data_IF_213764784157
#
_entry.id   IF_213764784157
#
_cell.length_a   1.000
_cell.length_b   1.000
_cell.length_c   1.000
_cell.angle_alpha   90.00
_cell.angle_beta   90.00
_cell.angle_gamma   90.00
#
_symmetry.space_group_name_H-M   'P 1'
#
loop_
_entity.id
_entity.type
_entity.pdbx_description
1 polymer ?
#
# COMPACT_ATOMS: atom_id res chain seq x y z
N UNK A 1 14.44 0.69 6.31
CA UNK A 1 14.43 2.42 6.54
C UNK A 1 13.49 3.26 5.94
N UNK A 2 12.33 3.25 5.58
CA UNK A 2 11.72 4.22 4.87
C UNK A 2 12.17 5.90 5.39
N UNK A 3 12.68 6.63 4.85
CA UNK A 3 13.01 8.09 5.10
C UNK A 3 12.01 8.48 4.67
N UNK A 4 10.94 9.07 5.92
CA UNK A 4 9.32 9.64 5.64
C UNK A 4 10.20 11.20 6.01
N UNK A 5 10.59 12.10 5.48
CA UNK A 5 11.09 13.59 5.54
C UNK A 5 10.25 14.05 5.05
N UNK A 6 9.48 15.01 5.57
CA UNK A 6 8.92 16.17 5.22
C UNK A 6 9.57 16.95 4.65
N UNK A 7 8.55 17.45 3.45
CA UNK A 7 9.30 18.71 3.18
C UNK A 7 8.50 19.74 3.03
N UNK A 8 8.83 21.30 2.68
CA UNK A 8 7.79 22.12 2.94
C UNK A 8 8.22 23.30 1.52
N UNK A 9 7.48 24.24 1.95
CA UNK A 9 7.68 25.58 0.65
C UNK A 9 8.92 26.44 1.19
N UNK A 10 9.09 26.55 2.16
CA UNK A 10 10.36 27.50 2.69
C UNK A 10 11.32 26.12 3.23
N UNK A 11 12.73 27.20 3.30
CA UNK A 11 13.95 26.78 3.80
C UNK A 11 13.48 25.98 5.40
N UNK A 12 14.42 24.96 5.55
CA UNK A 12 13.78 24.72 7.23
C UNK A 12 13.96 25.12 8.04
N UNK A 13 15.10 26.84 8.32
CA UNK A 13 15.32 27.30 8.74
C UNK A 13 14.60 28.20 9.79
N UNK A 14 13.51 28.14 8.53
CA UNK A 14 12.13 29.38 8.64
C UNK A 14 11.40 28.75 9.73
N UNK A 15 11.86 27.60 9.93
CA UNK A 15 10.65 26.53 11.00
C UNK A 15 11.22 26.67 12.62
N UNK A 16 12.55 27.27 12.84
CA UNK A 16 12.74 27.49 14.21
C UNK A 16 13.13 26.31 14.61
N UNK A 17 12.26 26.20 16.06
CA UNK A 17 12.53 24.64 17.11
C UNK A 17 11.84 23.98 16.69
N UNK A 18 10.46 24.07 15.98
CA UNK A 18 9.66 23.71 15.62
C UNK A 18 9.57 21.78 15.39
N UNK A 19 8.72 21.30 16.66
CA UNK A 19 9.59 19.32 16.74
C UNK A 19 9.17 18.97 15.59
N UNK A 20 8.20 19.55 14.94
CA UNK A 20 7.87 18.71 12.99
C UNK A 20 8.52 19.78 12.26
N UNK A 21 9.89 19.87 11.80
CA UNK A 21 10.48 20.77 10.34
C UNK A 21 10.27 19.85 9.41
N UNK A 22 10.75 20.14 7.69
CA UNK A 22 10.53 20.12 7.29
C UNK A 22 12.31 19.78 6.68
N UNK A 23 12.58 18.41 6.32
CA UNK A 23 14.32 18.09 6.06
C UNK A 23 14.27 18.76 4.99
N UNK A 24 13.54 19.38 3.95
CA UNK A 24 14.21 20.67 2.57
C UNK A 24 13.21 21.00 2.39
N UNK A 25 13.41 22.21 1.77
CA UNK A 25 12.66 22.58 0.62
C UNK A 25 11.92 22.26 -0.54
N UNK A 26 10.87 22.60 -1.17
CA UNK A 26 10.10 21.60 -2.20
C UNK A 26 10.73 22.75 -3.47
N UNK A 27 11.11 22.80 -4.93
CA UNK A 27 11.54 23.00 -5.43
C UNK A 27 10.17 23.25 -6.51
N UNK A 28 9.84 24.12 -6.49
CA UNK A 28 8.15 24.57 -6.96
C UNK A 28 8.49 25.24 -8.74
N UNK A 29 9.75 25.44 -8.73
CA UNK A 29 10.36 26.05 -9.98
C UNK A 29 10.19 24.55 -11.22
N UNK A 30 10.75 23.55 -10.25
CA UNK A 30 11.00 22.24 -11.43
C UNK A 30 9.06 22.11 -11.68
N UNK A 31 8.48 22.12 -10.80
CA UNK A 31 6.84 21.06 -10.74
C UNK A 31 6.19 22.68 -11.85
N UNK A 32 6.28 23.97 -11.30
CA UNK A 32 5.82 24.55 -12.76
C UNK A 32 6.18 25.14 -13.88
N UNK A 33 7.51 24.72 -14.20
CA UNK A 33 8.09 24.31 -15.40
C UNK A 33 7.64 23.78 -16.72
N UNK A 34 7.61 21.93 -15.80
CA UNK A 34 6.59 20.98 -16.04
C UNK A 34 5.27 20.58 -16.10
N UNK A 35 4.72 21.52 -15.70
CA UNK A 35 3.49 21.08 -14.89
C UNK A 35 2.35 20.62 -16.19
N UNK A 36 2.74 21.20 -17.32
CA UNK A 36 1.60 20.88 -18.52
C UNK A 36 2.35 19.22 -18.73
N UNK A 37 3.57 18.42 -18.55
CA UNK A 37 3.49 17.60 -18.81
C UNK A 37 3.43 16.37 -17.66
N UNK A 38 3.31 17.05 -16.44
CA UNK A 38 2.75 16.19 -15.45
C UNK A 38 1.24 16.36 -15.57
N UNK A 39 0.71 16.87 -16.15
CA UNK A 39 -0.99 17.20 -16.09
C UNK A 39 -1.03 15.89 -17.35
N UNK A 40 -0.43 16.36 -18.30
CA UNK A 40 -0.81 15.13 -19.41
C UNK A 40 -0.31 13.33 -18.72
N UNK A 41 0.60 13.19 -18.24
CA UNK A 41 0.25 12.02 -17.95
C UNK A 41 -0.69 11.40 -16.32
N UNK A 42 -1.06 12.57 -15.89
CA UNK A 42 -1.87 12.44 -14.70
C UNK A 42 -3.74 12.33 -15.41
N UNK A 43 -3.38 12.68 -16.61
CA UNK A 43 -5.08 12.86 -17.79
C UNK A 43 -4.74 11.24 -18.28
N UNK A 44 -3.54 10.94 -18.44
CA UNK A 44 -3.73 9.65 -19.75
C UNK A 44 -3.55 8.28 -18.78
N UNK A 45 -3.38 8.45 -17.27
CA UNK A 45 -3.53 7.78 -16.02
C UNK A 45 -5.26 7.33 -15.88
N UNK A 46 -5.79 8.80 -15.50
CA UNK A 46 -7.25 8.94 -15.59
C UNK A 46 -7.80 8.28 -16.66
N UNK A 47 -8.03 8.09 -17.66
CA UNK A 47 -8.16 8.00 -18.94
C UNK A 47 -7.94 6.17 -19.09
N UNK A 48 -6.85 5.65 -18.74
CA UNK A 48 -6.47 4.59 -18.25
C UNK A 48 -5.70 4.07 -19.92
N UNK A 49 -5.39 4.97 -20.53
CA UNK A 49 -4.66 4.84 -21.87
C UNK A 49 -3.08 4.46 -21.46
N UNK A 50 -2.61 4.60 -20.30
CA UNK A 50 -1.26 3.99 -20.11
C UNK A 50 -1.09 3.66 -18.57
N UNK A 51 -0.53 2.83 -18.07
CA UNK A 51 -0.61 2.23 -16.62
C UNK A 51 0.98 3.17 -15.95
N UNK A 52 0.15 3.04 -14.64
CA UNK A 52 1.75 3.55 -13.76
C UNK A 52 3.17 2.93 -13.96
N UNK A 53 3.22 1.42 -13.87
CA UNK A 53 4.79 0.67 -14.20
C UNK A 53 4.84 1.00 -15.26
N UNK A 54 4.17 1.23 -16.59
CA UNK A 54 4.90 1.77 -18.03
C UNK A 54 5.55 3.13 -18.13
N UNK A 55 4.86 4.15 -17.28
CA UNK A 55 5.29 5.45 -16.86
C UNK A 55 6.73 5.56 -16.13
N UNK A 56 6.64 4.44 -14.84
CA UNK A 56 7.61 4.79 -14.40
C UNK A 56 8.83 4.09 -14.90
N UNK A 57 8.79 3.20 -15.57
CA UNK A 57 9.79 2.82 -16.59
C UNK A 57 10.40 3.55 -17.26
N UNK A 58 9.22 4.12 -18.14
CA UNK A 58 9.95 5.34 -18.96
C UNK A 58 10.67 6.53 -18.29
N UNK A 59 9.98 6.68 -17.60
CA UNK A 59 10.92 7.97 -16.52
C UNK A 59 12.11 7.50 -16.12
N UNK A 60 11.91 5.98 -15.90
CA UNK A 60 13.27 5.56 -14.94
C UNK A 60 14.81 5.17 -16.02
N UNK A 61 14.24 4.63 -17.43
CA UNK A 61 14.82 4.08 -18.45
C UNK A 61 15.56 5.59 -18.83
N UNK A 62 15.42 6.52 -18.84
CA UNK A 62 16.16 7.94 -19.51
C UNK A 62 17.28 8.42 -18.28
N UNK A 63 18.41 8.80 -18.68
CA UNK A 63 19.10 9.31 -18.26
C UNK A 63 19.12 10.38 -17.36
N UNK A 64 20.28 10.49 -16.26
CA UNK A 64 19.92 11.45 -15.12
C UNK A 64 19.63 12.43 -14.64
N UNK A 65 18.85 13.39 -16.00
CA UNK A 65 18.26 14.50 -16.19
C UNK A 65 16.95 14.68 -16.75
N UNK A 66 15.94 13.51 -16.20
CA UNK A 66 14.67 13.88 -16.94
C UNK A 66 13.62 15.12 -15.95
N UNK A 67 13.54 15.88 -16.52
CA UNK A 67 13.35 17.48 -15.98
C UNK A 67 11.46 16.68 -15.37
N UNK A 68 10.86 16.15 -16.24
CA UNK A 68 9.57 15.95 -15.98
C UNK A 68 9.42 14.64 -14.71
N UNK A 69 10.35 13.83 -14.67
CA UNK A 69 11.16 13.18 -13.19
C UNK A 69 10.90 13.56 -12.19
N UNK A 70 11.91 14.95 -12.58
CA UNK A 70 12.28 15.52 -11.00
C UNK A 70 11.05 16.32 -10.66
N UNK A 71 10.22 16.89 -11.55
CA UNK A 71 9.09 17.65 -11.02
C UNK A 71 8.11 16.78 -10.46
N UNK A 72 7.40 15.63 -11.04
CA UNK A 72 6.80 14.50 -10.67
C UNK A 72 7.12 14.19 -9.25
N UNK A 73 8.64 13.78 -8.55
CA UNK A 73 9.12 13.88 -7.32
C UNK A 73 8.90 15.11 -6.41
N UNK A 74 9.12 16.10 -6.82
CA UNK A 74 8.85 17.43 -6.08
C UNK A 74 7.44 17.38 -5.61
N UNK A 75 6.38 16.92 -6.67
CA UNK A 75 5.19 17.05 -6.69
C UNK A 75 4.75 16.43 -5.32
N UNK A 76 5.16 14.85 -5.79
CA UNK A 76 4.73 13.59 -4.57
C UNK A 76 5.41 13.89 -3.08
N UNK A 77 6.35 14.80 -3.05
CA UNK A 77 6.84 15.09 -1.72
C UNK A 77 6.35 16.10 -1.64
N UNK A 78 5.16 16.73 -2.07
CA UNK A 78 3.82 18.33 -1.65
C UNK A 78 2.78 16.52 -0.75
N UNK A 79 2.06 15.65 -1.79
CA UNK A 79 1.19 14.78 -1.30
C UNK A 79 1.88 13.78 0.17
N UNK A 80 2.87 13.42 -0.05
CA UNK A 80 3.49 12.83 1.26
C UNK A 80 3.51 13.62 2.76
N UNK A 81 3.74 15.46 2.33
CA UNK A 81 4.13 15.91 3.40
C UNK A 81 2.45 15.44 3.96
N UNK A 82 1.80 16.44 3.33
CA UNK A 82 0.50 16.54 3.51
C UNK A 82 -0.57 14.97 4.45
N UNK A 83 -0.13 13.92 3.38
CA UNK A 83 -0.57 12.90 4.12
C UNK A 83 0.52 12.55 5.52
N UNK A 84 1.60 12.80 5.80
CA UNK A 84 1.99 12.63 6.95
C UNK A 84 1.54 13.50 8.04
N UNK A 85 1.29 14.41 7.99
CA UNK A 85 0.82 15.60 8.63
C UNK A 85 -0.63 15.32 9.24
N UNK A 86 -1.84 14.43 8.21
CA UNK A 86 -2.96 14.28 8.41
C UNK A 86 -2.64 13.08 9.17
N UNK A 87 -2.00 12.12 9.37
CA UNK A 87 -1.32 10.79 9.41
C UNK A 87 -0.85 11.25 11.73
N UNK A 88 -0.75 12.04 11.48
CA UNK A 88 -0.26 12.57 12.91
C UNK A 88 -1.24 13.19 13.44
N UNK A 89 -2.44 13.82 12.91
CA UNK A 89 -3.15 14.39 13.78
C UNK A 89 -4.39 13.60 13.62
N UNK A 90 -4.21 12.71 12.86
CA UNK A 90 -5.69 12.04 12.64
C UNK A 90 -5.57 10.47 13.34
N UNK A 91 -6.19 10.00 14.67
CA UNK A 91 -6.10 8.83 15.38
C UNK A 91 -6.73 7.87 14.15
N UNK A 92 -8.19 7.99 13.61
CA UNK A 92 -8.91 7.22 12.93
C UNK A 92 -7.83 6.62 11.90
N UNK A 93 -6.84 7.90 11.08
CA UNK A 93 -6.37 7.80 9.84
C UNK A 93 -5.35 6.12 10.21
N UNK A 94 -4.43 6.54 11.26
CA UNK A 94 -3.78 5.52 12.39
C UNK A 94 -4.33 4.25 12.12
N UNK A 95 -5.31 4.24 12.70
CA UNK A 95 -6.10 3.04 12.77
C UNK A 95 -6.23 2.34 11.74
N UNK A 96 -7.00 3.32 11.04
CA UNK A 96 -7.09 2.29 9.12
C UNK A 96 -5.55 1.83 8.88
N UNK A 97 -4.44 2.62 8.52
CA UNK A 97 -3.08 2.29 8.19
C UNK A 97 -3.27 0.85 9.06
N UNK A 98 -2.81 1.09 10.37
CA UNK A 98 -2.45 -0.13 11.04
C UNK A 98 -3.22 -1.50 10.37
N UNK A 99 -4.52 -1.54 10.86
CA UNK A 99 -5.44 -2.41 10.11
C UNK A 99 -4.91 -3.40 8.61
N UNK A 100 -4.58 -2.42 7.72
CA UNK A 100 -4.63 -2.76 6.33
C UNK A 100 -3.23 -3.17 6.29
N UNK A 101 -1.94 -2.51 7.10
CA UNK A 101 -1.01 -3.46 7.20
C UNK A 101 -0.90 -4.79 8.14
N UNK A 102 -1.87 -5.23 8.99
CA UNK A 102 -1.85 -6.24 9.81
C UNK A 102 -2.54 -7.07 8.50
N UNK A 103 -3.51 -6.48 7.72
CA UNK A 103 -4.02 -7.38 6.76
C UNK A 103 -3.37 -7.99 5.80
N UNK A 104 -2.15 -7.18 5.37
CA UNK A 104 -1.28 -7.13 4.47
C UNK A 104 -0.18 -8.30 5.29
N UNK A 105 0.64 -8.40 6.03
CA UNK A 105 1.29 -8.92 6.74
C UNK A 105 0.47 -10.40 6.79
N UNK A 106 -0.99 -10.74 7.30
CA UNK A 106 -1.26 -11.65 7.76
C UNK A 106 -1.44 -12.30 6.20
N UNK A 107 -1.94 -11.67 5.08
CA UNK A 107 -1.65 -12.42 3.38
C UNK A 107 -0.82 -12.62 3.14
N UNK A 108 0.12 -11.96 3.48
CA UNK A 108 1.97 -12.67 3.14
C UNK A 108 2.35 -13.78 4.24
N UNK A 109 2.30 -13.95 5.22
CA UNK A 109 2.10 -15.01 5.94
C UNK A 109 1.17 -16.16 5.55
N UNK A 110 0.25 -16.52 4.99
CA UNK A 110 -1.14 -16.73 4.03
C UNK A 110 -0.18 -17.86 3.37
N UNK A 111 0.34 -16.83 2.47
CA UNK A 111 1.09 -16.78 0.83
C UNK A 111 2.57 -17.62 1.20
N UNK A 112 2.97 -17.44 2.45
CA UNK A 112 4.01 -18.47 2.85
C UNK A 112 3.77 -19.46 3.38
N UNK A 113 2.49 -19.77 4.12
CA UNK A 113 2.03 -21.00 4.85
C UNK A 113 1.65 -21.97 2.90
N UNK A 114 1.02 -21.32 2.28
CA UNK A 114 0.86 -21.75 0.70
C UNK A 114 2.26 -22.55 -0.02
N UNK A 115 3.26 -21.86 0.15
CA UNK A 115 4.22 -21.98 -0.19
C UNK A 115 5.57 -22.78 0.78
N UNK A 116 4.68 -23.84 2.04
CA UNK A 116 5.38 -24.13 2.84
C UNK A 116 6.43 -25.59 2.27
N UNK A 117 6.28 -26.00 1.16
CA UNK A 117 6.43 -27.17 0.42
C UNK A 117 8.23 -26.60 0.21
N UNK A 118 8.23 -25.31 -0.34
CA UNK A 118 9.66 -24.67 -0.71
C UNK A 118 9.93 -23.69 0.33
N UNK A 119 9.12 -23.95 1.72
CA UNK A 119 10.52 -22.79 2.41
C UNK A 119 9.63 -21.21 2.44
N UNK A 120 8.70 -21.59 1.98
CA UNK A 120 8.08 -20.26 1.78
C UNK A 120 8.95 -19.20 1.21
N UNK A 121 10.59 -19.69 -0.11
CA UNK A 121 11.07 -19.25 -0.63
C UNK A 121 10.67 -19.63 -2.36
N UNK A 122 10.71 -18.66 -3.10
CA UNK A 122 10.59 -18.47 -4.35
C UNK A 122 12.09 -18.88 -4.87
N UNK A 123 11.92 -20.00 -5.74
CA UNK A 123 13.18 -21.24 -6.42
C UNK A 123 12.80 -21.26 -7.58
N UNK A 124 12.37 -20.22 -8.50
CA UNK A 124 11.91 -20.74 -9.84
C UNK A 124 13.50 -19.55 -10.50
N UNK A 125 13.77 -20.08 -11.63
CA UNK A 125 15.08 -19.68 -12.52
C UNK A 125 14.13 -18.56 -13.12
N UNK A 126 13.36 -18.54 -14.02
CA UNK A 126 12.57 -17.36 -15.26
C UNK A 126 11.45 -17.01 -14.27
N UNK A 127 11.48 -15.34 -15.30
CA UNK A 127 10.22 -14.48 -14.63
C UNK A 127 9.62 -14.87 -14.67
N UNK A 128 8.46 -15.42 -15.82
CA UNK A 128 7.45 -16.42 -16.06
C UNK A 128 7.17 -17.35 -14.96
N UNK A 129 7.95 -18.38 -14.54
CA UNK A 129 7.47 -19.18 -13.47
C UNK A 129 7.79 -18.36 -12.31
N UNK A 130 8.39 -17.57 -11.87
CA UNK A 130 7.78 -16.58 -11.04
C UNK A 130 6.69 -16.09 -10.90
N UNK A 131 6.14 -15.71 -11.73
CA UNK A 131 4.80 -14.92 -12.32
C UNK A 131 3.58 -15.96 -11.81
N UNK A 132 4.08 -17.17 -12.66
CA UNK A 132 3.01 -18.27 -12.84
C UNK A 132 2.61 -19.17 -11.74
N UNK A 133 3.74 -18.84 -10.81
CA UNK A 133 3.47 -19.21 -9.47
C UNK A 133 2.30 -17.77 -8.31
N UNK A 134 3.40 -17.09 -8.64
CA UNK A 134 2.53 -15.49 -7.93
C UNK A 134 1.37 -15.93 -7.60
N UNK A 135 0.33 -15.77 -9.19
CA UNK A 135 -0.49 -16.21 -9.76
C UNK A 135 -1.55 -17.17 -8.79
N UNK A 136 -1.00 -18.56 -9.09
CA UNK A 136 -1.51 -19.92 -8.63
C UNK A 136 -1.52 -19.42 -7.10
N UNK A 137 -0.41 -19.18 -6.54
CA UNK A 137 -0.54 -19.14 -4.51
C UNK A 137 -1.32 -17.78 -4.68
N UNK A 138 -1.97 -16.79 -5.32
CA UNK A 138 -2.86 -15.86 -4.68
C UNK A 138 -3.92 -16.24 -5.34
N UNK A 139 -4.36 -17.06 -6.28
CA UNK A 139 -5.68 -18.04 -6.01
C UNK A 139 -6.43 -19.05 -5.01
N UNK A 140 -4.92 -19.66 -4.49
CA UNK A 140 -5.00 -20.77 -3.82
C UNK A 140 -5.29 -20.07 -2.33
N UNK A 141 -4.52 -18.69 -1.93
CA UNK A 141 -4.73 -17.95 -0.88
C UNK A 141 -6.10 -16.78 -0.75
N UNK A 142 -7.01 -17.04 -1.76
CA UNK A 142 -8.29 -16.27 -2.24
C UNK A 142 -9.32 -17.26 -1.97
N UNK A 143 -8.85 -18.75 -2.59
CA UNK A 143 -9.73 -19.77 -2.06
C UNK A 143 -10.20 -20.39 -0.63
N UNK A 144 -9.07 -19.95 -0.05
CA UNK A 144 -8.97 -20.25 1.48
C UNK A 144 -9.66 -19.01 1.92
N UNK A 145 -9.30 -17.90 1.86
CA UNK A 145 -9.98 -16.51 2.26
C UNK A 145 -11.44 -16.77 2.07
N UNK A 146 -11.95 -17.06 1.04
CA UNK A 146 -13.86 -16.76 0.78
C UNK A 146 -14.03 -18.22 1.36
N UNK A 147 -13.36 -19.58 1.98
CA UNK A 147 -14.02 -20.59 2.31
C UNK A 147 -13.93 -20.15 3.81
N UNK A 148 -13.30 -19.39 4.78
CA UNK A 148 -12.97 -19.09 5.73
C UNK A 148 -14.05 -17.92 6.16
N UNK A 149 -14.46 -16.69 5.19
CA UNK A 149 -15.34 -16.00 4.83
C UNK A 149 -16.67 -16.42 5.05
N UNK A 150 -16.62 -17.29 4.07
CA UNK A 150 -17.99 -18.07 4.09
C UNK A 150 -18.34 -18.80 5.14
N UNK A 151 -17.69 -19.45 6.51
CA UNK A 151 -17.92 -20.37 7.55
C UNK A 151 -17.97 -19.42 8.64
N UNK A 152 -17.30 -18.22 8.81
CA UNK A 152 -17.30 -17.12 9.12
C UNK A 152 -18.84 -16.65 9.39
N UNK A 153 -19.20 -16.14 8.38
CA UNK A 153 -20.47 -15.50 7.63
C UNK A 153 -21.60 -16.11 8.17
N UNK A 154 -21.57 -18.04 7.99
CA UNK A 154 -22.72 -18.92 8.66
C UNK A 154 -22.52 -18.87 10.06
N UNK A 155 -21.47 -18.73 10.79
CA UNK A 155 -21.10 -18.82 12.03
C UNK A 155 -22.32 -17.54 12.67
N UNK A 156 -21.86 -16.06 12.33
CA UNK A 156 -22.26 -15.13 12.51
C UNK A 156 -23.80 -15.18 12.75
N UNK A 157 -24.49 -15.73 11.40
CA UNK A 157 -25.40 -15.52 10.90
C UNK A 157 -26.42 -16.69 12.28
N UNK A 158 -25.80 -17.83 12.27
CA UNK A 158 -26.45 -18.82 13.28
C UNK A 158 -26.22 -18.15 14.94
N UNK A 159 -25.53 -17.12 15.04
CA UNK A 159 -25.36 -16.42 16.72
C UNK A 159 -26.16 -15.67 16.73
N UNK A 160 -26.30 -15.04 15.53
CA UNK A 160 -26.95 -13.35 15.74
C UNK A 160 -29.37 -14.46 16.13
N UNK A 161 -29.63 -15.56 15.32
CA UNK A 161 -30.02 -15.75 14.93
C UNK A 161 -30.40 -16.72 16.32
N UNK A 162 -29.41 -17.42 17.07
CA UNK A 162 -29.75 -18.04 18.64
C UNK A 162 -29.46 -17.38 19.45
N UNK A 163 -29.64 -15.67 19.58
CA UNK A 163 -29.08 -14.77 20.79
C UNK A 163 -27.97 -14.65 21.36
N UNK A 164 -26.79 -15.12 20.88
CA UNK A 164 -25.40 -15.17 21.10
C UNK A 164 -24.58 -14.13 21.14
N UNK A 165 -25.23 -12.87 20.99
CA UNK A 165 -24.57 -11.78 20.93
C UNK A 165 -22.82 -11.30 21.72
N UNK A 166 -22.93 -12.09 22.95
CA UNK A 166 -21.09 -12.41 23.03
C UNK A 166 -20.53 -13.28 22.10
N UNK A 167 -20.52 -13.96 21.35
CA UNK A 167 -20.17 -14.68 20.29
C UNK A 167 -20.20 -13.89 19.34
N UNK A 168 -21.29 -13.50 18.70
CA UNK A 168 -21.11 -12.69 17.73
C UNK A 168 -20.11 -11.45 17.69
N UNK A 169 -20.33 -10.43 18.44
CA UNK A 169 -18.89 -9.81 19.20
C UNK A 169 -17.76 -9.95 18.78
N UNK A 170 -17.62 -11.10 18.93
CA UNK A 170 -15.63 -11.93 18.70
C UNK A 170 -15.88 -12.37 17.23
N UNK A 171 -17.02 -13.35 16.89
CA UNK A 171 -16.84 -13.31 15.31
C UNK A 171 -16.45 -12.37 14.67
N UNK A 172 -16.88 -11.18 14.79
CA UNK A 172 -17.03 -9.84 13.87
C UNK A 172 -15.87 -9.54 14.10
N UNK A 173 -14.74 -9.64 15.00
CA UNK A 173 -13.35 -9.66 14.94
C UNK A 173 -12.49 -10.41 14.57
N UNK A 174 -12.74 -11.76 14.23
CA UNK A 174 -11.72 -12.78 13.57
C UNK A 174 -11.54 -12.30 11.88
N UNK A 175 -10.61 -12.65 11.71
CA UNK A 175 -10.16 -11.74 10.17
C UNK A 175 -10.00 -13.57 8.99
N UNK A 176 -10.89 -14.05 8.41
CA UNK A 176 -10.93 -14.41 7.57
C UNK A 176 -9.52 -14.85 6.65
N UNK A 177 -8.24 -14.09 6.66
CA UNK A 177 -7.41 -14.08 6.48
C UNK A 177 -6.39 -15.11 7.72
N UNK A 178 -6.57 -14.95 8.80
CA UNK A 178 -6.46 -15.94 9.64
C UNK A 178 -5.82 -17.27 9.33
N UNK A 179 -5.07 -17.86 9.39
CA UNK A 179 -4.68 -19.08 8.66
C UNK A 179 -4.80 -19.80 9.82
N UNK A 180 -4.00 -19.61 11.11
CA UNK A 180 -3.17 -20.34 11.79
C UNK A 180 -4.36 -20.97 13.09
N UNK A 181 -5.69 -21.31 12.36
CA UNK A 181 -7.07 -21.49 12.95
C UNK A 181 -7.42 -22.46 11.92
N UNK A 182 -6.92 -22.69 10.69
CA UNK A 182 -7.30 -23.68 9.80
C UNK A 182 -6.52 -25.26 9.63
N UNK A 183 -6.60 -25.42 11.05
CA UNK A 183 -5.47 -26.90 11.33
C UNK A 183 -6.33 -27.72 11.41
#
# INVERSE_FOLDING_TARGET
>A
KVRTSLTGFQHPSHYGDAILKPARKIRQDDIIREWDECRRIFVSLALKETTQSTIVRKLSSHARNNRTKRALWEYDGIHRSLYLLNYIDSPSLRRSVQKALNRGENYHQLRRAVSFASFGKLRFKTEYEQELWSECSRLIANCIIFYNASILSQLLEYQERTGDMQGAAVTKKVSPIAWQHTN
#
